data_IF_136376061350
#
_entry.id   IF_136376061350
#
_cell.length_a   1.000
_cell.length_b   1.000
_cell.length_c   1.000
_cell.angle_alpha   90.00
_cell.angle_beta   90.00
_cell.angle_gamma   90.00
#
_symmetry.space_group_name_H-M   'P 1'
#
loop_
_entity.id
_entity.type
_entity.pdbx_description
1 polymer ?
#
# COMPACT_ATOMS: atom_id res chain seq x y z
N UNK A 1 1.71 -8.67 -19.66
CA UNK A 1 2.14 -9.85 -18.72
C UNK A 1 1.57 -9.97 -17.69
N UNK A 2 1.49 -11.09 -17.18
CA UNK A 2 0.22 -11.08 -15.88
C UNK A 2 0.71 -10.77 -14.30
N UNK A 3 0.21 -10.37 -13.38
CA UNK A 3 0.29 -10.20 -12.10
C UNK A 3 0.01 -11.70 -11.42
N UNK A 4 1.24 -12.14 -10.88
CA UNK A 4 0.47 -13.65 -9.72
C UNK A 4 0.80 -13.24 -8.46
N UNK A 5 -0.24 -13.50 -7.65
CA UNK A 5 -0.40 -13.41 -6.15
C UNK A 5 -0.98 -14.76 -5.82
N UNK A 6 -1.72 -14.70 -4.57
CA UNK A 6 -2.19 -15.27 -3.53
C UNK A 6 -1.78 -16.97 -3.45
N UNK A 7 -0.19 -17.49 -4.08
CA UNK A 7 -0.17 -18.31 -3.61
C UNK A 7 0.13 -18.91 -2.71
N UNK A 8 -1.15 -20.13 -2.22
CA UNK A 8 -0.91 -20.37 -1.10
C UNK A 8 -0.93 -22.40 -0.61
N UNK A 9 -0.43 -22.62 -0.07
CA UNK A 9 -0.44 -24.34 0.33
C UNK A 9 -0.87 -24.58 1.65
N UNK A 10 -1.79 -25.41 1.89
CA UNK A 10 -2.40 -25.80 3.14
C UNK A 10 -1.33 -26.64 3.78
N UNK A 11 -1.93 -26.39 5.61
CA UNK A 11 -0.25 -26.56 6.29
C UNK A 11 -0.06 -27.94 6.23
N UNK A 12 -0.65 -28.80 6.08
CA UNK A 12 -0.45 -30.18 5.88
C UNK A 12 0.30 -30.26 4.39
N UNK A 13 0.00 -29.89 3.63
CA UNK A 13 0.98 -30.53 2.68
C UNK A 13 2.00 -29.44 2.25
N UNK A 14 2.75 -28.68 3.00
CA UNK A 14 3.83 -27.72 2.94
C UNK A 14 5.16 -28.77 2.86
N UNK A 15 6.21 -28.83 2.11
CA UNK A 15 7.45 -29.26 2.08
C UNK A 15 7.08 -30.83 1.27
N UNK A 16 5.70 -30.95 0.57
CA UNK A 16 5.64 -31.78 -0.62
C UNK A 16 5.35 -31.54 -2.06
N UNK A 17 6.63 -30.51 -2.15
CA UNK A 17 6.41 -29.72 -3.47
C UNK A 17 5.14 -29.67 -4.63
N UNK A 18 4.21 -29.09 -3.76
CA UNK A 18 2.89 -28.66 -4.30
C UNK A 18 2.87 -27.18 -5.08
N UNK A 19 3.53 -26.82 -4.14
CA UNK A 19 3.86 -25.11 -5.04
C UNK A 19 4.98 -25.20 -6.53
N UNK A 20 5.49 -25.48 -6.93
CA UNK A 20 6.24 -25.93 -8.31
C UNK A 20 5.07 -26.33 -9.03
N UNK A 21 4.55 -27.56 -8.73
CA UNK A 21 3.03 -28.17 -9.69
C UNK A 21 2.27 -26.65 -9.87
N UNK A 22 1.62 -26.33 -8.56
CA UNK A 22 1.39 -25.14 -8.91
C UNK A 22 1.14 -23.58 -10.04
N UNK A 23 2.42 -23.62 -9.46
CA UNK A 23 3.35 -22.52 -10.56
C UNK A 23 3.61 -22.78 -12.43
N UNK A 24 3.92 -24.49 -11.85
CA UNK A 24 3.87 -24.63 -13.33
C UNK A 24 2.85 -24.78 -14.53
N UNK A 25 1.41 -25.16 -13.76
CA UNK A 25 -0.01 -24.84 -13.98
C UNK A 25 -0.56 -23.65 -14.43
N UNK A 26 -0.52 -22.36 -13.65
CA UNK A 26 -0.24 -21.63 -13.74
C UNK A 26 0.21 -20.67 -15.11
N UNK A 27 1.63 -21.15 -14.88
CA UNK A 27 2.59 -21.05 -16.23
C UNK A 27 1.96 -21.20 -17.56
N UNK A 28 1.57 -22.66 -17.47
CA UNK A 28 0.95 -23.23 -18.53
C UNK A 28 -0.34 -22.45 -19.27
N UNK A 29 -1.37 -22.01 -18.37
CA UNK A 29 -2.14 -21.76 -18.30
C UNK A 29 -2.08 -20.25 -19.30
N UNK A 30 -1.55 -19.33 -18.10
CA UNK A 30 -1.02 -17.42 -18.75
C UNK A 30 -0.42 -18.15 -20.39
N UNK A 31 0.17 -18.92 -20.63
CA UNK A 31 1.01 -19.55 -21.77
C UNK A 31 0.28 -19.45 -23.34
N UNK A 32 -0.84 -20.28 -22.60
CA UNK A 32 -1.99 -20.64 -23.73
C UNK A 32 -2.80 -19.14 -24.32
N UNK A 33 -3.04 -18.17 -23.08
CA UNK A 33 -3.21 -17.17 -23.57
C UNK A 33 -2.42 -16.26 -24.11
N UNK A 34 -1.36 -16.61 -24.46
CA UNK A 34 0.03 -15.73 -25.70
C UNK A 34 0.56 -14.76 -24.57
N UNK A 35 0.70 -14.46 -23.26
CA UNK A 35 1.14 -14.01 -22.22
C UNK A 35 2.63 -14.87 -21.86
N UNK A 36 4.04 -14.29 -21.53
CA UNK A 36 4.96 -15.57 -21.66
C UNK A 36 5.93 -15.03 -20.30
N UNK A 37 5.12 -13.24 -20.16
CA UNK A 37 5.89 -12.18 -18.63
C UNK A 37 4.68 -12.46 -17.33
N UNK A 38 5.20 -12.32 -16.08
CA UNK A 38 4.99 -12.19 -15.45
C UNK A 38 5.38 -11.37 -14.30
N UNK A 39 5.13 -11.02 -13.15
CA UNK A 39 5.31 -9.66 -12.30
C UNK A 39 4.83 -10.62 -10.52
N UNK A 40 5.74 -10.82 -10.06
CA UNK A 40 4.95 -10.88 -8.57
C UNK A 40 6.35 -10.12 -7.29
N UNK A 41 5.87 -10.13 -6.35
CA UNK A 41 6.63 -10.14 -5.03
C UNK A 41 5.87 -11.11 -4.35
N UNK A 42 7.54 -11.39 -3.14
CA UNK A 42 7.76 -12.21 -2.13
C UNK A 42 7.96 -11.75 -1.17
N UNK A 43 7.55 -12.00 0.24
CA UNK A 43 8.52 -11.61 1.16
C UNK A 43 9.60 -12.49 1.48
N UNK A 44 10.05 -13.86 0.63
CA UNK A 44 10.90 -14.37 0.84
C UNK A 44 12.02 -14.42 -0.40
N UNK A 45 13.39 -14.52 -0.02
CA UNK A 45 14.34 -13.86 -0.51
C UNK A 45 14.82 -15.24 -2.08
N UNK A 46 14.34 -14.72 -3.23
CA UNK A 46 14.47 -15.60 -4.46
C UNK A 46 15.71 -15.22 -5.35
N UNK A 47 16.15 -16.01 -6.20
CA UNK A 47 17.17 -15.01 -7.47
C UNK A 47 16.43 -14.68 -8.31
N UNK A 48 17.07 -13.57 -8.64
CA UNK A 48 16.67 -12.62 -9.99
C UNK A 48 15.40 -11.30 -9.55
N UNK A 49 15.84 -10.95 -7.94
CA UNK A 49 15.23 -9.53 -7.73
C UNK A 49 15.64 -8.36 -8.16
N UNK A 50 14.68 -7.86 -8.69
CA UNK A 50 14.61 -6.76 -9.57
C UNK A 50 14.85 -5.07 -9.17
N UNK A 51 13.69 -5.50 -7.91
CA UNK A 51 13.60 -4.31 -6.81
C UNK A 51 13.21 -4.60 -5.20
N UNK A 52 14.00 -3.98 -4.69
CA UNK A 52 14.01 -4.44 -2.78
C UNK A 52 12.96 -3.21 -2.12
N UNK A 53 11.94 -3.59 -1.93
CA UNK A 53 11.07 -2.66 -1.01
C UNK A 53 10.68 -3.20 0.47
N UNK A 54 10.73 -2.00 1.34
CA UNK A 54 10.61 -2.22 2.94
C UNK A 54 9.73 -1.59 2.84
N UNK A 55 8.52 -2.43 4.31
CA UNK A 55 7.45 -1.82 5.08
C UNK A 55 7.73 -0.96 5.94
N UNK A 56 6.86 0.31 6.02
CA UNK A 56 6.68 1.11 7.21
C UNK A 56 5.41 1.32 7.48
N UNK A 57 5.66 1.48 8.93
CA UNK A 57 4.15 1.68 9.64
C UNK A 57 3.85 2.59 10.09
N UNK A 58 3.00 2.99 10.37
CA UNK A 58 2.36 4.63 11.36
C UNK A 58 1.28 4.10 12.24
N UNK A 59 1.88 4.09 13.32
CA UNK A 59 0.83 3.39 14.63
C UNK A 59 -0.53 4.78 14.73
N UNK A 60 -1.50 4.20 14.82
CA UNK A 60 -2.47 5.00 14.89
C UNK A 60 -3.08 4.75 16.19
N UNK A 61 -3.43 3.46 16.70
CA UNK A 61 -4.10 3.08 17.50
C UNK A 61 -2.25 2.56 18.62
N UNK A 62 -2.13 3.46 19.37
CA UNK A 62 -0.63 2.77 20.22
C UNK A 62 -1.15 1.81 20.93
N UNK A 63 -2.21 1.69 21.94
CA UNK A 63 -2.69 1.07 22.89
C UNK A 63 -3.18 -0.06 22.55
N UNK A 64 -3.32 -0.45 21.13
CA UNK A 64 -4.16 -1.67 20.83
C UNK A 64 -2.96 -2.37 20.24
N UNK A 65 -1.58 -1.70 19.63
CA UNK A 65 -0.53 -2.26 18.85
C UNK A 65 0.55 -2.71 19.92
N UNK A 66 0.57 -2.03 20.86
CA UNK A 66 0.95 -2.76 22.22
C UNK A 66 0.51 -4.18 22.49
N UNK A 67 -0.83 -3.60 23.08
CA UNK A 67 -1.30 -5.16 23.75
C UNK A 67 -1.45 -6.17 22.40
N UNK A 68 -1.51 -5.95 21.24
CA UNK A 68 -0.95 -7.36 20.80
C UNK A 68 0.33 -7.36 20.18
N UNK A 69 1.16 -7.09 20.71
CA UNK A 69 2.31 -7.20 20.28
C UNK A 69 2.92 -6.78 18.99
N UNK A 70 2.21 -5.73 17.98
CA UNK A 70 2.30 -6.22 17.18
C UNK A 70 3.23 -4.86 16.78
N UNK A 71 3.60 -3.66 17.84
CA UNK A 71 4.42 -2.77 18.09
C UNK A 71 5.16 -3.30 19.43
N UNK A 72 6.07 -2.67 19.62
CA UNK A 72 6.92 -2.45 20.65
C UNK A 72 7.25 -1.15 21.46
N UNK A 73 7.74 -0.64 23.18
CA UNK A 73 8.13 0.81 23.71
C UNK A 73 9.80 0.41 23.05
N UNK A 74 10.17 1.24 22.58
CA UNK A 74 11.58 1.64 22.63
C UNK A 74 11.93 1.92 24.19
N UNK A 75 13.55 1.78 24.14
CA UNK A 75 14.31 2.39 25.48
C UNK A 75 13.99 3.62 26.21
N UNK A 76 13.99 3.80 26.97
CA UNK A 76 12.96 5.19 27.68
C UNK A 76 11.64 5.42 27.49
N UNK A 77 10.76 4.86 26.58
CA UNK A 77 9.39 5.18 26.05
C UNK A 77 8.58 4.65 26.91
N UNK A 78 7.80 5.43 28.00
CA UNK A 78 6.69 5.50 28.38
C UNK A 78 5.13 4.88 26.82
N UNK A 79 4.27 4.89 27.36
CA UNK A 79 3.24 4.76 26.72
C UNK A 79 1.92 6.04 26.16
N UNK A 80 1.99 6.52 27.22
CA UNK A 80 1.93 8.17 27.40
C UNK A 80 2.76 8.83 26.25
N UNK A 81 4.37 8.47 26.73
CA UNK A 81 4.78 9.40 25.12
C UNK A 81 4.82 9.39 23.82
N UNK A 82 4.36 7.50 23.64
CA UNK A 82 4.20 7.18 22.72
C UNK A 82 3.02 7.71 21.81
N UNK A 83 1.82 7.44 22.93
CA UNK A 83 0.50 7.71 22.65
C UNK A 83 0.75 9.56 21.92
N UNK A 84 1.05 10.22 22.75
CA UNK A 84 1.17 11.90 22.73
C UNK A 84 1.86 12.19 21.35
N UNK A 85 3.04 11.17 20.65
CA UNK A 85 3.91 11.58 19.79
C UNK A 85 3.16 10.96 18.59
N UNK A 86 1.99 10.06 18.47
CA UNK A 86 1.82 9.15 17.72
C UNK A 86 0.45 9.92 17.10
N UNK A 87 0.10 11.33 18.39
CA UNK A 87 -1.06 11.92 18.29
C UNK A 87 -1.62 12.56 16.62
N UNK A 88 -2.97 12.10 16.49
CA UNK A 88 -3.00 13.08 15.33
C UNK A 88 -4.10 14.14 15.41
N UNK A 89 -4.49 15.20 14.97
CA UNK A 89 -5.74 16.13 14.73
C UNK A 89 -6.92 15.23 14.61
N UNK A 90 -8.19 15.79 14.68
CA UNK A 90 -9.08 15.38 14.82
C UNK A 90 -9.99 15.91 13.05
N UNK A 91 -9.61 17.08 12.74
CA UNK A 91 -9.75 17.40 11.20
C UNK A 91 -9.02 17.71 10.05
N UNK A 92 -9.23 17.12 9.22
CA UNK A 92 -8.01 17.20 7.75
C UNK A 92 -7.70 18.66 7.84
N UNK A 93 -6.61 19.29 7.24
CA UNK A 93 -5.99 20.45 7.41
C UNK A 93 -6.35 21.22 5.50
N UNK A 94 -6.47 19.94 4.76
CA UNK A 94 -6.16 20.81 3.44
C UNK A 94 -7.83 21.29 3.06
N UNK A 95 -7.68 22.48 2.64
CA UNK A 95 -9.45 23.03 2.05
C UNK A 95 -9.68 21.73 0.86
N UNK A 96 -10.56 21.87 0.66
CA UNK A 96 -11.38 20.47 -0.31
C UNK A 96 -10.92 19.28 -0.31
N UNK A 97 -10.11 18.98 0.97
CA UNK A 97 -9.81 17.40 0.70
C UNK A 97 -11.28 16.38 0.90
N UNK A 98 -12.12 15.92 0.14
CA UNK A 98 -12.56 14.72 0.17
C UNK A 98 -12.60 13.79 -0.57
N UNK A 99 -12.99 12.52 0.25
CA UNK A 99 -13.93 11.43 -0.70
C UNK A 99 -14.17 11.63 -1.84
N UNK A 100 -13.34 10.72 -2.85
CA UNK A 100 -13.33 11.16 -4.12
C UNK A 100 -15.03 10.47 -4.55
N UNK A 101 -15.43 10.58 -5.75
CA UNK A 101 -16.87 10.67 -6.39
C UNK A 101 -16.72 9.66 -7.65
N UNK A 102 -17.57 9.72 -8.12
CA UNK A 102 -17.93 9.06 -9.20
C UNK A 102 -17.14 10.06 -10.65
N UNK A 103 -17.91 11.19 -10.62
CA UNK A 103 -17.83 12.29 -11.15
C UNK A 103 -16.09 12.51 -11.79
N UNK A 104 -15.11 12.44 -10.62
CA UNK A 104 -13.90 12.94 -10.25
C UNK A 104 -12.85 11.82 -10.78
N UNK A 105 -13.21 10.80 -11.00
CA UNK A 105 -12.39 9.21 -11.82
C UNK A 105 -11.86 10.00 -12.82
N UNK A 106 -12.55 10.42 -13.99
CA UNK A 106 -11.65 10.67 -15.09
C UNK A 106 -10.30 11.96 -15.23
N UNK A 107 -10.52 12.98 -13.96
CA UNK A 107 -9.69 13.84 -13.68
C UNK A 107 -8.70 13.13 -12.84
N UNK A 108 -8.62 12.32 -11.69
CA UNK A 108 -7.81 11.40 -10.92
C UNK A 108 -7.20 10.60 -11.46
N UNK A 109 -8.07 9.82 -12.67
CA UNK A 109 -7.01 9.42 -13.83
C UNK A 109 -6.06 9.47 -14.46
N UNK A 110 -6.61 11.24 -14.78
CA UNK A 110 -5.73 11.43 -15.49
C UNK A 110 -4.68 12.10 -15.23
N UNK A 111 -4.40 12.39 -14.11
CA UNK A 111 -3.36 12.81 -12.97
C UNK A 111 -2.42 11.25 -12.22
N UNK A 112 -2.74 10.29 -12.09
CA UNK A 112 -2.09 9.20 -11.74
C UNK A 112 -1.34 8.63 -13.03
N UNK A 113 -1.96 8.95 -14.14
CA UNK A 113 -1.32 8.14 -15.35
C UNK A 113 -0.38 9.52 -15.61
N UNK A 114 -0.27 10.40 -15.65
CA UNK A 114 1.02 11.40 -15.69
C UNK A 114 1.87 11.59 -14.83
N UNK A 115 1.31 10.90 -13.42
CA UNK A 115 2.08 10.86 -12.17
C UNK A 115 3.45 9.39 -12.58
N UNK A 116 2.12 8.33 -12.90
CA UNK A 116 3.18 6.65 -13.29
C UNK A 116 4.49 6.92 -14.46
N UNK A 117 4.04 7.94 -14.94
CA UNK A 117 5.19 7.82 -16.33
C UNK A 117 6.60 8.18 -15.84
N UNK A 118 6.30 8.59 -14.56
CA UNK A 118 7.76 8.85 -14.52
C UNK A 118 8.93 7.71 -13.72
N UNK A 119 8.29 6.36 -13.76
CA UNK A 119 8.99 5.64 -12.87
C UNK A 119 9.08 4.29 -14.11
N UNK A 120 10.01 3.47 -13.68
CA UNK A 120 10.41 2.57 -14.63
C UNK A 120 9.20 1.37 -14.70
N UNK A 121 9.08 0.96 -13.65
CA UNK A 121 8.09 -0.37 -13.18
C UNK A 121 6.59 0.73 -12.69
N UNK A 122 5.73 0.54 -13.84
CA UNK A 122 4.38 1.01 -13.27
C UNK A 122 3.33 0.26 -14.60
N UNK A 123 2.09 0.45 -14.10
CA UNK A 123 0.98 -0.27 -14.64
C UNK A 123 0.77 1.18 -15.67
N UNK A 124 0.37 0.58 -16.33
CA UNK A 124 -0.93 1.46 -17.44
C UNK A 124 -2.48 0.69 -17.44
N UNK A 125 -2.80 1.68 -16.65
CA UNK A 125 -4.40 1.45 -16.17
C UNK A 125 -4.89 1.98 -17.76
N UNK A 126 -6.15 1.34 -17.68
CA UNK A 126 -7.13 1.76 -18.26
C UNK A 126 -7.92 2.44 -17.72
N UNK A 127 -9.27 3.67 -18.01
CA UNK A 127 -10.26 4.45 -17.16
C UNK A 127 -11.19 3.28 -15.86
N UNK A 128 -11.56 2.00 -16.67
CA UNK A 128 -12.01 1.10 -16.20
C UNK A 128 -11.32 0.01 -14.73
N UNK A 129 -10.31 -0.02 -15.24
CA UNK A 129 -9.20 -0.82 -14.33
C UNK A 129 -9.31 0.26 -13.48
N UNK A 130 -8.82 2.06 -13.53
CA UNK A 130 -8.47 2.80 -12.12
C UNK A 130 -9.46 2.86 -11.52
N UNK A 131 -10.89 2.92 -11.63
CA UNK A 131 -12.42 3.07 -11.36
C UNK A 131 -12.41 1.45 -10.58
N UNK A 132 -12.17 0.63 -11.67
CA UNK A 132 -12.66 -0.51 -10.22
C UNK A 132 -11.83 -0.97 -9.21
N UNK A 133 -10.36 -0.64 -9.03
CA UNK A 133 -9.31 -0.71 -8.15
C UNK A 133 -9.53 0.78 -6.74
N UNK A 134 -9.77 1.60 -7.78
CA UNK A 134 -9.40 3.20 -6.79
C UNK A 134 -10.92 3.74 -6.30
N UNK A 135 -12.60 3.52 -6.95
CA UNK A 135 -13.31 3.70 -6.52
C UNK A 135 -13.22 3.29 -5.19
N UNK A 136 -14.41 4.49 -4.02
CA UNK A 136 -14.52 4.11 -2.72
C UNK A 136 -14.95 3.05 -2.25
N UNK A 137 -15.28 1.83 -1.64
CA UNK A 137 -15.39 0.56 -1.24
C UNK A 137 -15.41 0.19 -0.28
N UNK A 138 -16.65 0.51 0.59
CA UNK A 138 -16.56 0.64 2.14
C UNK A 138 -15.81 -1.10 2.49
N UNK A 139 -14.87 -0.75 3.67
CA UNK A 139 -13.58 -2.10 3.89
C UNK A 139 -13.24 -2.49 2.75
N UNK A 140 -13.02 -2.20 1.79
CA UNK A 140 -12.27 -2.49 0.70
C UNK A 140 -11.05 -1.21 0.18
N UNK A 141 -11.19 -0.31 0.09
CA UNK A 141 -10.45 0.91 -0.65
C UNK A 141 -11.10 2.34 -0.26
N UNK A 142 -10.13 2.98 0.44
CA UNK A 142 -10.71 4.20 0.32
C UNK A 142 -9.50 5.80 -0.40
N UNK A 143 -10.39 6.58 -1.03
CA UNK A 143 -9.70 7.16 -2.20
C UNK A 143 -10.69 8.59 -1.85
N UNK A 144 -9.22 10.04 -2.39
CA UNK A 144 -9.81 11.07 -1.82
C UNK A 144 -8.81 11.93 -3.06
N UNK A 145 -9.85 13.28 -3.09
CA UNK A 145 -9.24 14.14 -3.84
C UNK A 145 -9.00 15.37 -3.26
N UNK A 146 -8.46 16.22 -3.91
CA UNK A 146 -8.02 17.96 -3.04
C UNK A 146 -8.76 18.69 -4.43
N UNK A 147 -9.95 18.91 -4.29
CA UNK A 147 -10.73 19.90 -5.05
C UNK A 147 -10.71 21.50 -4.16
N UNK A 148 -10.23 22.32 -5.78
CA UNK A 148 -9.79 23.83 -5.64
C UNK A 148 -11.03 24.61 -5.52
N UNK A 149 -11.23 25.91 -5.25
CA UNK A 149 -11.67 27.06 -5.50
C UNK A 149 -12.67 27.10 -6.74
N UNK A 150 -11.72 26.85 -7.57
CA UNK A 150 -12.45 26.22 -9.16
C UNK A 150 -12.76 25.37 -9.70
N UNK A 151 -12.48 23.98 -8.90
CA UNK A 151 -13.68 23.31 -9.17
C UNK A 151 -12.87 22.11 -9.97
N UNK A 152 -11.50 22.50 -9.91
CA UNK A 152 -10.28 21.56 -10.45
C UNK A 152 -9.86 20.58 -9.36
N UNK A 153 -9.66 19.35 -9.61
CA UNK A 153 -9.32 18.27 -8.82
C UNK A 153 -7.73 18.30 -9.07
N UNK A 154 -6.76 18.51 -8.31
CA UNK A 154 -4.80 18.91 -8.14
C UNK A 154 -4.63 17.75 -7.63
N UNK A 155 -5.03 17.22 -6.71
CA UNK A 155 -4.29 15.47 -5.88
C UNK A 155 -5.14 14.58 -6.04
N UNK A 156 -4.58 13.21 -5.87
CA UNK A 156 -5.42 12.47 -5.48
C UNK A 156 -4.71 11.20 -4.60
N UNK A 157 -5.20 10.98 -3.65
CA UNK A 157 -4.30 9.55 -3.01
C UNK A 157 -5.56 8.18 -2.32
N UNK A 158 -4.87 7.58 -2.31
CA UNK A 158 -6.01 6.34 -2.08
C UNK A 158 -5.13 5.49 -1.00
N UNK A 159 -5.70 4.55 0.10
CA UNK A 159 -5.12 3.32 0.61
C UNK A 159 -6.49 2.28 0.17
N UNK A 160 -6.08 1.22 0.62
CA UNK A 160 -6.74 -0.02 0.80
C UNK A 160 -6.94 -0.93 2.15
N UNK A 161 -8.15 -1.19 2.04
CA UNK A 161 -7.71 -2.28 3.91
C UNK A 161 -8.07 -3.54 4.00
N UNK A 162 -6.46 -4.03 4.91
CA UNK A 162 -6.45 -5.36 5.16
C UNK A 162 -6.78 -5.25 6.86
N UNK A 163 -7.48 -6.24 6.81
CA UNK A 163 -7.75 -6.87 8.43
C UNK A 163 -7.19 -7.86 8.72
N UNK A 164 -6.14 -8.21 9.87
CA UNK A 164 -5.53 -9.05 9.88
C UNK A 164 -6.15 -9.83 10.95
N UNK A 165 -6.38 -11.00 11.69
CA UNK A 165 -7.01 -11.98 12.26
C UNK A 165 -5.95 -12.31 13.84
N UNK A 166 -5.86 -11.54 14.91
CA UNK A 166 -5.34 -11.52 16.09
C UNK A 166 -5.42 -12.92 16.56
N UNK A 167 -4.38 -13.71 16.66
CA UNK A 167 -4.35 -15.25 17.45
C UNK A 167 -4.35 -14.93 19.04
N UNK A 168 -5.30 -15.66 19.80
CA UNK A 168 -4.89 -15.93 20.92
C UNK A 168 -5.13 -14.65 21.64
N UNK A 169 -5.67 -13.79 21.11
CA UNK A 169 -5.58 -12.64 22.46
C UNK A 169 -7.45 -12.21 23.91
N UNK A 170 -7.33 -12.15 24.31
CA UNK A 170 -9.10 -11.82 25.18
C UNK A 170 -9.71 -10.70 24.86
N UNK A 171 -9.21 -10.00 24.37
CA UNK A 171 -10.07 -8.62 24.02
C UNK A 171 -10.16 -8.05 22.27
N UNK A 172 -9.12 -8.58 21.65
CA UNK A 172 -8.78 -8.52 20.24
C UNK A 172 -8.75 -9.22 19.39
N UNK A 173 -9.80 -9.31 18.59
CA UNK A 173 -9.86 -10.31 17.32
C UNK A 173 -9.07 -9.93 15.70
N UNK A 174 -9.52 -8.90 15.54
CA UNK A 174 -8.68 -8.07 14.33
C UNK A 174 -8.24 -7.06 14.53
N UNK A 175 -7.01 -6.83 13.76
CA UNK A 175 -6.13 -5.69 13.67
C UNK A 175 -6.76 -5.20 12.26
N UNK A 176 -7.02 -3.88 11.94
CA UNK A 176 -7.72 -2.88 11.19
C UNK A 176 -5.89 -2.39 10.46
N UNK A 177 -5.73 -2.84 9.10
CA UNK A 177 -4.53 -2.48 8.69
C UNK A 177 -5.19 -1.43 7.71
N UNK A 178 -4.79 -0.20 7.72
CA UNK A 178 -4.62 0.25 5.95
C UNK A 178 -3.55 0.44 5.38
N UNK A 179 -3.20 0.57 3.96
CA UNK A 179 -1.93 0.12 3.38
C UNK A 179 -2.27 1.09 1.98
N UNK A 180 -1.16 1.98 1.98
CA UNK A 180 -1.11 3.25 1.17
C UNK A 180 -1.38 2.48 -0.20
N UNK A 181 -1.89 2.70 -1.52
CA UNK A 181 -2.25 2.86 -2.54
C UNK A 181 -1.46 3.40 -3.57
N UNK A 182 -2.12 4.13 -4.48
CA UNK A 182 -2.07 4.87 -5.34
C UNK A 182 -2.12 6.57 -4.79
N UNK A 183 -0.92 7.69 -5.20
CA UNK A 183 -0.94 8.70 -4.92
C UNK A 183 -1.09 9.85 -6.00
N UNK A 184 -1.09 10.85 -6.78
CA UNK A 184 -0.53 11.91 -7.65
C UNK A 184 -0.78 13.23 -6.60
N UNK A 185 0.31 13.79 -6.52
CA UNK A 185 0.27 15.42 -5.86
C UNK A 185 0.60 16.11 -6.83
N UNK A 186 -0.19 17.36 -7.55
CA UNK A 186 0.21 18.61 -8.28
C UNK A 186 0.52 19.46 -7.42
N UNK A 187 0.07 20.13 -6.19
CA UNK A 187 0.02 21.37 -5.73
C UNK A 187 0.41 21.13 -4.30
N UNK A 188 -0.40 20.47 -3.62
CA UNK A 188 -0.57 20.10 -2.08
C UNK A 188 0.94 19.54 -2.12
N UNK A 189 2.16 19.24 -1.16
CA UNK A 189 3.06 19.07 -0.49
C UNK A 189 2.74 17.49 -0.42
N UNK A 190 3.53 16.25 -0.91
CA UNK A 190 3.11 15.11 -0.42
C UNK A 190 2.69 15.09 0.89
N UNK A 191 3.52 15.26 1.75
CA UNK A 191 3.56 14.67 3.39
C UNK A 191 1.91 15.28 4.17
N UNK A 192 1.46 16.31 3.45
CA UNK A 192 0.54 17.36 3.76
C UNK A 192 -0.87 16.08 3.67
N UNK A 193 -0.68 16.09 2.26
CA UNK A 193 -1.95 15.07 1.39
C UNK A 193 -1.78 13.79 2.57
N UNK A 194 -0.79 13.16 2.57
CA UNK A 194 -0.77 11.79 3.84
C UNK A 194 -0.86 11.80 4.67
N UNK A 195 -1.12 13.29 5.51
CA UNK A 195 -1.35 13.48 6.97
C UNK A 195 -2.47 13.61 6.75
N UNK A 196 -3.14 14.25 6.26
CA UNK A 196 -4.86 14.00 5.81
C UNK A 196 -5.07 12.88 5.89
N UNK A 197 -4.77 11.90 5.26
CA UNK A 197 -5.26 10.33 5.12
C UNK A 197 -4.67 9.97 6.22
N UNK A 198 -4.01 10.23 6.60
CA UNK A 198 -3.98 9.45 8.13
C UNK A 198 -4.95 9.83 9.15
N UNK A 199 -5.32 11.32 9.25
CA UNK A 199 -6.18 11.87 10.16
C UNK A 199 -7.95 10.86 9.54
N UNK A 200 -8.00 10.89 8.15
CA UNK A 200 -8.94 10.11 8.04
C UNK A 200 -9.43 8.35 8.24
N UNK A 201 -7.93 7.96 7.97
CA UNK A 201 -8.07 6.59 8.77
C UNK A 201 -7.90 6.94 9.95
N UNK A 202 -7.34 7.38 11.11
CA UNK A 202 -7.71 7.61 12.75
C UNK A 202 -9.17 7.65 13.09
N UNK A 203 -9.67 8.86 12.17
CA UNK A 203 -11.10 8.95 12.86
C UNK A 203 -12.19 7.55 12.34
N UNK A 204 -11.75 6.98 11.12
CA UNK A 204 -12.39 5.42 11.04
C UNK A 204 -11.97 4.33 11.46
N UNK A 205 -11.07 4.53 13.21
CA UNK A 205 -10.83 3.04 13.68
C UNK A 205 -9.70 2.13 12.89
N UNK A 206 -8.97 2.49 12.10
CA UNK A 206 -7.73 1.77 11.69
C UNK A 206 -6.85 2.09 12.58
N UNK A 207 -6.04 1.11 12.95
CA UNK A 207 -5.21 1.10 14.37
C UNK A 207 -3.55 0.97 13.42
N UNK A 208 -3.07 0.91 12.65
CA UNK A 208 -1.80 1.40 12.02
C UNK A 208 -2.02 1.39 10.25
N UNK A 209 -1.32 2.22 9.80
CA UNK A 209 -1.18 2.74 8.76
C UNK A 209 -0.20 2.58 7.96
N UNK A 210 0.14 1.49 6.69
CA UNK A 210 1.00 0.68 6.15
C UNK A 210 1.78 1.51 5.41
N UNK A 211 2.77 1.44 4.56
CA UNK A 211 3.12 1.91 3.27
C UNK A 211 5.08 0.85 2.84
N UNK A 212 4.97 1.12 1.65
CA UNK A 212 6.16 0.85 1.32
C UNK A 212 7.24 1.93 0.50
N UNK A 213 8.36 1.80 0.88
CA UNK A 213 9.40 2.87 0.51
C UNK A 213 9.36 2.97 -1.47
N UNK A 214 8.07 2.44 -2.18
CA UNK A 214 8.87 2.89 -3.36
C UNK A 214 7.81 4.04 -3.67
N UNK A 215 7.55 4.64 -5.21
CA UNK A 215 7.53 6.12 -5.12
C UNK A 215 8.18 7.06 -5.05
N UNK A 216 7.64 8.20 -4.77
CA UNK A 216 8.24 9.10 -3.74
C UNK A 216 7.95 9.05 -2.54
N UNK A 217 7.02 7.60 -1.86
CA UNK A 217 7.28 7.52 -0.50
C UNK A 217 7.75 8.55 0.24
N UNK A 218 8.84 8.10 0.58
CA UNK A 218 10.35 8.63 1.24
C UNK A 218 10.35 9.61 1.19
N UNK A 219 9.86 10.74 0.97
CA UNK A 219 9.87 12.25 1.03
C UNK A 219 8.43 12.30 2.33
N UNK A 220 7.80 11.31 2.77
CA UNK A 220 7.34 11.56 4.14
C UNK A 220 7.11 10.44 5.35
N UNK A 221 7.93 9.55 4.80
CA UNK A 221 7.79 8.12 5.25
C UNK A 221 8.43 8.69 6.96
N UNK A 222 9.10 9.44 7.04
CA UNK A 222 10.22 9.72 8.12
C UNK A 222 9.87 11.09 8.83
N UNK A 223 9.26 12.11 7.85
CA UNK A 223 8.78 13.32 8.34
C UNK A 223 7.18 13.08 9.11
N UNK A 224 6.68 12.24 8.83
CA UNK A 224 5.14 11.58 9.37
C UNK A 224 5.20 10.49 10.36
N UNK A 225 6.83 10.22 10.74
CA UNK A 225 6.43 8.85 12.14
C UNK A 225 6.27 8.10 11.51
N UNK A 226 6.50 7.43 10.31
CA UNK A 226 6.36 6.00 9.93
C UNK A 226 7.88 5.51 10.30
N UNK A 227 7.59 4.09 11.28
CA UNK A 227 8.71 3.39 11.70
C UNK A 227 9.37 2.47 10.41
N UNK A 228 10.14 1.78 10.56
CA UNK A 228 10.83 0.74 9.98
C UNK A 228 10.34 -0.49 10.18
N UNK A 229 9.36 -1.20 8.97
CA UNK A 229 9.20 -2.60 9.43
C UNK A 229 10.24 -3.45 9.78
N UNK A 230 10.34 -4.86 9.93
CA UNK A 230 10.60 -5.70 9.47
C UNK A 230 10.79 -6.92 8.45
N UNK A 231 9.55 -6.56 7.71
CA UNK A 231 9.13 -6.89 6.44
C UNK A 231 9.84 -6.36 5.20
N UNK A 232 10.44 -7.02 4.15
CA UNK A 232 10.71 -6.41 2.77
C UNK A 232 9.88 -7.19 1.95
N UNK A 233 9.92 -6.47 0.77
CA UNK A 233 8.81 -7.31 -0.19
C UNK A 233 9.59 -6.80 -1.53
N UNK A 234 10.01 -7.87 -2.07
CA UNK A 234 11.18 -8.41 -3.51
C UNK A 234 10.33 -8.30 -4.49
N UNK A 235 10.22 -7.46 -5.67
CA UNK A 235 9.57 -7.33 -6.82
C UNK A 235 10.53 -8.66 -8.07
N UNK A 236 10.12 -9.17 -8.32
CA UNK A 236 10.56 -9.96 -9.30
C UNK A 236 9.70 -10.07 -10.70
N UNK A 237 10.50 -10.20 -11.89
CA UNK A 237 10.27 -10.76 -13.25
C UNK A 237 10.35 -11.54 -13.71
N UNK A 238 9.24 -12.77 -14.24
CA UNK A 238 9.57 -13.90 -15.39
C UNK A 238 9.62 -13.83 -16.32
N UNK A 239 10.49 -14.03 -16.67
CA UNK A 239 10.81 -14.51 -18.46
C UNK A 239 11.40 -12.83 -18.67
N UNK A 240 11.70 -11.77 -18.35
CA UNK A 240 12.32 -10.67 -18.57
C UNK A 240 13.80 -10.30 -18.15
N UNK A 241 14.75 -9.42 -18.72
CA UNK A 241 15.54 -9.10 -18.45
C UNK A 241 16.09 -7.89 -18.33
N UNK A 242 16.28 -7.24 -16.63
CA UNK A 242 16.15 -5.77 -16.78
C UNK A 242 17.46 -5.93 -15.34
N UNK A 243 18.10 -4.71 -15.56
CA UNK A 243 18.45 -3.81 -14.45
C UNK A 243 17.75 -3.94 -13.18
N UNK A 244 18.79 -3.87 -12.08
CA UNK A 244 18.50 -3.78 -10.70
C UNK A 244 17.68 -2.26 -11.37
N UNK A 245 16.22 -2.12 -10.11
CA UNK A 245 15.93 -1.08 -9.74
C UNK A 245 15.93 -0.70 -8.56
N UNK A 246 16.33 0.80 -8.06
CA UNK A 246 16.08 1.54 -6.78
C UNK A 246 14.45 1.46 -6.67
N UNK A 247 13.73 1.28 -5.08
CA UNK A 247 12.35 1.19 -4.88
C UNK A 247 11.63 2.61 -5.64
N UNK A 248 12.50 3.36 -5.27
CA UNK A 248 11.59 5.16 -5.80
C UNK A 248 11.23 4.97 -7.46
N UNK A 249 12.11 3.91 -8.25
CA UNK A 249 11.58 3.90 -9.51
C UNK A 249 10.25 2.63 -9.77
N UNK A 250 9.69 2.13 -8.46
CA UNK A 250 8.93 1.10 -8.92
C UNK A 250 7.43 1.93 -8.50
N UNK A 251 7.07 2.14 -8.99
CA UNK A 251 5.14 2.52 -8.93
C UNK A 251 4.26 1.12 -9.30
N UNK A 252 4.73 -0.16 -9.22
CA UNK A 252 3.51 -1.14 -9.36
C UNK A 252 3.20 -1.80 -7.67
N UNK A 253 2.24 -1.36 -7.20
CA UNK A 253 1.98 -1.67 -6.22
C UNK A 253 0.92 -3.54 -6.78
N UNK A 254 1.55 -4.68 -5.70
CA UNK A 254 0.62 -5.82 -5.56
C UNK A 254 0.22 -6.29 -4.32
N UNK A 255 -0.98 -6.26 -4.54
CA UNK A 255 -1.30 -6.92 -2.73
C UNK A 255 -1.67 -7.61 -2.40
#
# INVERSE_FOLDING_TARGET
MVEINFLCVHKKLRLKRMAPVLIKEITRRVNLEGIFQAVYTAGVVLPGIVSKCRYWHRSLNVKKLLAVKFSHLGRNMTLQRMQRLNRLPEETHIKGFRVMRESDVPKAFALLTQYLKKFDLAPIFTQEEFEYLCQNRSNIVSSFVVEQEDGEITDFISYYHLSSTIMNHQQYNTLNACYMYYHAASRTPLPDLVNDCLIHAHNNDFDVFNALDLMDNKEFLEKLKFGVGDGNLQYYIYNWRCSQMNPEKVALLLQ
#
